data_IF_239620472535
#
_entry.id   IF_239620472535
#
_cell.length_a   1.000
_cell.length_b   1.000
_cell.length_c   1.000
_cell.angle_alpha   90.00
_cell.angle_beta   90.00
_cell.angle_gamma   90.00
#
_symmetry.space_group_name_H-M   'P 1'
#
loop_
_entity.id
_entity.type
_entity.pdbx_description
1 polymer ?
#
# COMPACT_ATOMS: atom_id res chain seq x y z
N UNK A 1 -13.87 -21.36 27.92
CA UNK A 1 -14.36 -20.53 29.25
C UNK A 1 -12.96 -20.16 29.86
N UNK A 2 -13.35 -18.60 30.88
CA UNK A 2 -12.31 -18.13 31.60
C UNK A 2 -11.75 -19.25 32.40
N UNK A 3 -12.32 -20.18 32.81
CA UNK A 3 -11.69 -21.50 33.99
C UNK A 3 -11.00 -22.18 32.64
N UNK A 4 -10.68 -22.72 31.88
CA UNK A 4 -10.49 -23.11 30.70
C UNK A 4 -8.79 -22.95 30.68
N UNK A 5 -8.94 -21.22 30.44
CA UNK A 5 -7.85 -20.88 30.39
C UNK A 5 -6.86 -20.46 31.69
N UNK A 6 -7.71 -20.30 32.29
CA UNK A 6 -7.03 -20.41 33.47
C UNK A 6 -6.03 -21.87 33.82
N UNK A 7 -6.71 -22.44 34.21
CA UNK A 7 -6.16 -23.96 34.58
C UNK A 7 -4.89 -24.13 33.33
N UNK A 8 -5.33 -24.21 31.92
CA UNK A 8 -4.03 -24.26 31.00
C UNK A 8 -3.21 -23.14 30.96
N UNK A 9 -2.97 -21.68 31.46
CA UNK A 9 -1.87 -20.96 32.24
C UNK A 9 -1.25 -22.01 33.07
N UNK A 10 -1.82 -22.59 34.26
CA UNK A 10 -1.47 -23.07 34.92
C UNK A 10 -0.57 -24.04 34.96
N UNK A 11 -1.24 -25.36 34.23
CA UNK A 11 -0.40 -25.88 33.49
C UNK A 11 0.89 -25.93 33.02
N UNK A 12 0.52 -24.82 32.09
CA UNK A 12 2.36 -24.94 30.96
C UNK A 12 3.23 -23.71 32.11
N UNK A 13 2.83 -22.81 33.06
CA UNK A 13 3.28 -21.57 33.93
C UNK A 13 3.95 -21.95 35.24
N UNK A 14 2.76 -23.07 35.85
CA UNK A 14 2.76 -23.16 36.83
C UNK A 14 2.46 -22.11 37.90
N UNK A 15 1.68 -20.75 37.18
CA UNK A 15 1.00 -19.60 37.93
C UNK A 15 -0.44 -19.54 37.68
N UNK A 16 -0.90 -19.57 38.77
CA UNK A 16 -2.48 -19.16 39.38
C UNK A 16 -2.55 -17.60 39.05
N UNK A 17 -3.00 -17.50 37.82
CA UNK A 17 -3.93 -15.99 37.39
C UNK A 17 -5.48 -15.75 37.88
N UNK A 18 -5.51 -14.19 38.75
CA UNK A 18 -6.85 -14.19 39.27
C UNK A 18 -7.83 -14.65 37.70
N UNK A 19 -9.25 -14.68 38.37
CA UNK A 19 -10.08 -14.70 37.58
C UNK A 19 -10.55 -13.22 36.69
N UNK A 20 -10.40 -12.53 37.94
CA UNK A 20 -10.89 -10.53 37.77
C UNK A 20 -9.54 -10.84 36.74
N UNK A 21 -8.53 -10.83 36.52
CA UNK A 21 -7.23 -10.44 36.31
C UNK A 21 -7.66 -10.67 34.32
N UNK A 22 -7.97 -12.66 34.18
CA UNK A 22 -8.50 -12.94 32.98
C UNK A 22 -9.73 -11.56 32.35
N UNK A 23 -10.95 -11.61 33.41
CA UNK A 23 -12.01 -10.76 33.01
C UNK A 23 -11.57 -9.50 32.17
N UNK A 24 -10.54 -8.63 33.21
CA UNK A 24 -10.42 -7.53 32.85
C UNK A 24 -9.50 -7.37 31.31
N UNK A 25 -8.45 -8.45 31.43
CA UNK A 25 -8.00 -8.96 30.30
C UNK A 25 -8.71 -8.84 28.88
N UNK A 26 -9.86 -9.82 29.03
CA UNK A 26 -10.70 -10.85 27.96
C UNK A 26 -11.57 -9.27 27.69
N UNK A 27 -12.52 -8.31 28.33
CA UNK A 27 -13.00 -7.41 28.76
C UNK A 27 -11.42 -5.70 27.45
N UNK A 28 -10.24 -5.68 27.57
CA UNK A 28 -9.70 -4.96 27.09
C UNK A 28 -8.88 -5.71 25.71
N UNK A 29 -9.57 -6.69 25.30
CA UNK A 29 -9.21 -7.66 24.15
C UNK A 29 -9.87 -7.38 23.27
N UNK A 30 -11.31 -7.70 24.18
CA UNK A 30 -12.99 -7.12 22.96
C UNK A 30 -12.92 -6.03 22.84
N UNK A 31 -12.40 -4.52 23.76
CA UNK A 31 -12.50 -3.69 23.20
C UNK A 31 -11.48 -3.08 21.99
N UNK A 32 -10.31 -3.71 22.40
CA UNK A 32 -9.12 -3.51 20.98
C UNK A 32 -9.58 -4.68 19.86
N UNK A 33 -10.87 -4.98 20.31
CA UNK A 33 -11.23 -5.67 18.94
C UNK A 33 -10.41 -7.20 18.27
N UNK A 34 -9.68 -7.53 19.70
CA UNK A 34 -9.07 -8.46 19.74
C UNK A 34 -9.53 -10.14 20.01
N UNK A 35 -10.57 -9.79 20.13
CA UNK A 35 -11.84 -10.79 20.54
C UNK A 35 -12.62 -11.40 19.54
N UNK A 36 -12.92 -12.34 19.22
CA UNK A 36 -14.13 -12.62 18.35
C UNK A 36 -15.27 -12.64 19.02
N UNK A 37 -16.16 -11.34 19.81
CA UNK A 37 -17.37 -11.65 20.48
C UNK A 37 -17.93 -11.16 19.50
N UNK A 38 -19.44 -11.67 19.85
CA UNK A 38 -21.01 -11.18 19.29
C UNK A 38 -20.85 -9.37 19.05
N UNK A 39 -20.49 -8.72 19.99
CA UNK A 39 -20.49 -7.31 20.00
C UNK A 39 -19.47 -6.48 19.07
N UNK A 40 -18.55 -7.90 19.02
CA UNK A 40 -17.35 -6.96 17.94
C UNK A 40 -17.40 -7.69 16.40
N UNK A 41 -18.47 -8.51 16.06
CA UNK A 41 -19.07 -9.14 14.81
C UNK A 41 -20.24 -8.15 14.51
N UNK A 42 -21.23 -8.05 15.66
CA UNK A 42 -21.78 -6.73 15.35
C UNK A 42 -21.19 -5.35 14.82
N UNK A 43 -20.01 -4.97 15.39
CA UNK A 43 -19.37 -3.44 14.87
C UNK A 43 -18.51 -3.56 13.73
N UNK A 44 -18.25 -5.47 13.77
CA UNK A 44 -17.06 -5.28 12.19
C UNK A 44 -18.89 -5.29 10.81
N UNK A 45 -19.58 -5.67 11.68
CA UNK A 45 -20.54 -5.67 9.87
C UNK A 45 -21.17 -4.43 10.53
N UNK A 46 -21.52 -3.16 11.08
CA UNK A 46 -21.37 -2.05 11.00
C UNK A 46 -20.78 -1.56 10.18
N UNK A 47 -19.18 -1.79 10.05
CA UNK A 47 -18.15 -1.22 9.81
C UNK A 47 -18.43 -1.31 7.96
N UNK A 48 -18.68 -3.02 7.85
CA UNK A 48 -18.85 -3.20 6.49
C UNK A 48 -19.54 -2.24 5.96
N UNK A 49 -20.56 -2.04 6.22
CA UNK A 49 -21.81 -1.49 5.84
C UNK A 49 -21.68 -0.42 5.61
N UNK A 50 -20.92 0.77 6.29
CA UNK A 50 -20.50 2.01 6.36
C UNK A 50 -19.57 1.97 5.13
N UNK A 51 -18.78 1.02 4.86
CA UNK A 51 -17.92 0.76 3.89
C UNK A 51 -18.32 0.63 2.46
N UNK A 52 -18.95 -0.10 2.14
CA UNK A 52 -19.62 -0.13 1.40
C UNK A 52 -20.48 0.20 0.74
N UNK A 53 -20.49 2.33 1.27
CA UNK A 53 -20.99 3.18 1.11
C UNK A 53 -19.96 4.16 0.28
N UNK A 54 -18.86 4.54 1.32
CA UNK A 54 -17.85 5.11 1.18
C UNK A 54 -16.67 4.83 2.14
N UNK A 55 -15.42 5.22 1.61
CA UNK A 55 -14.37 4.44 2.31
C UNK A 55 -13.99 6.55 2.66
N UNK A 56 -13.42 6.43 4.44
CA UNK A 56 -13.59 7.49 5.00
C UNK A 56 -12.16 7.15 4.95
N UNK A 57 -11.27 8.87 4.74
CA UNK A 57 -10.34 9.30 5.38
C UNK A 57 -9.76 8.94 6.89
N UNK A 58 -8.66 8.27 7.04
CA UNK A 58 -7.98 7.76 8.10
C UNK A 58 -6.79 7.98 8.67
N UNK A 59 -6.09 8.74 7.35
CA UNK A 59 -4.89 9.52 8.16
C UNK A 59 -4.74 10.81 7.58
N UNK A 60 -5.87 11.12 7.74
CA UNK A 60 -6.31 12.88 7.78
C UNK A 60 -5.73 13.82 9.37
N UNK A 61 -5.47 14.62 9.16
CA UNK A 61 -4.82 14.93 10.48
C UNK A 61 -3.54 14.26 11.18
N UNK A 62 -3.03 13.27 10.54
CA UNK A 62 -1.79 12.55 11.02
C UNK A 62 -0.71 12.40 9.74
N UNK A 63 -0.93 12.06 8.53
CA UNK A 63 -0.05 11.78 8.03
C UNK A 63 -0.21 13.23 6.81
N UNK A 64 -1.09 13.53 6.85
CA UNK A 64 -1.18 14.58 5.95
C UNK A 64 -2.60 15.70 6.51
N UNK A 65 -2.69 16.79 5.97
CA UNK A 65 -3.71 17.85 6.42
C UNK A 65 -4.51 17.55 5.77
N UNK A 66 -6.00 17.76 7.04
CA UNK A 66 -7.29 17.39 6.75
C UNK A 66 -7.90 18.23 5.52
N UNK A 67 -7.81 19.61 5.67
CA UNK A 67 -7.96 20.74 4.85
C UNK A 67 -7.02 20.91 3.77
N UNK A 68 -8.37 21.24 2.38
CA UNK A 68 -7.74 21.19 1.49
C UNK A 68 -6.75 22.18 0.75
N UNK A 69 -7.31 23.41 1.77
CA UNK A 69 -5.90 24.54 1.28
C UNK A 69 -4.48 24.41 2.04
N UNK A 70 -4.49 23.63 3.15
CA UNK A 70 -3.14 23.13 4.22
C UNK A 70 -2.64 22.11 3.29
N UNK A 71 -3.82 21.13 2.37
CA UNK A 71 -2.96 19.63 1.82
C UNK A 71 -2.65 20.48 0.63
N UNK A 72 -2.97 21.64 -0.01
CA UNK A 72 -2.21 21.86 -1.29
C UNK A 72 -0.98 22.39 -0.70
N UNK A 73 -0.50 23.61 0.42
CA UNK A 73 0.33 23.70 0.67
C UNK A 73 1.35 22.67 0.90
N UNK A 74 1.00 21.82 1.51
CA UNK A 74 1.72 20.50 1.77
C UNK A 74 1.99 19.65 0.74
N UNK A 75 1.35 19.50 -0.42
CA UNK A 75 2.32 19.09 -1.71
C UNK A 75 3.05 19.92 -1.98
N UNK A 76 2.67 21.08 -2.37
CA UNK A 76 4.22 22.25 -2.93
C UNK A 76 5.21 21.78 -1.83
N UNK A 77 5.10 22.09 -0.27
CA UNK A 77 6.48 21.66 0.65
C UNK A 77 6.99 19.94 -0.45
N UNK A 78 6.08 19.13 -0.31
CA UNK A 78 6.63 18.14 -1.00
C UNK A 78 7.66 18.20 -2.32
N UNK A 79 6.43 18.54 -3.15
CA UNK A 79 7.32 19.12 -4.74
C UNK A 79 8.74 19.49 -4.58
N UNK A 80 8.57 20.88 -3.82
CA UNK A 80 10.16 21.77 -3.38
C UNK A 80 11.18 20.74 -2.63
N UNK A 81 10.98 19.71 -2.22
CA UNK A 81 12.18 18.90 -1.42
C UNK A 81 12.41 18.05 -2.63
N UNK A 82 12.08 17.85 -3.55
CA UNK A 82 12.85 17.40 -4.77
C UNK A 82 13.13 18.37 -6.22
N UNK A 83 14.73 18.92 -6.42
CA UNK A 83 15.08 19.87 -6.96
C UNK A 83 15.06 19.18 -8.71
N UNK A 84 14.66 17.64 -8.75
CA UNK A 84 14.46 17.01 -10.04
C UNK A 84 13.52 17.45 -11.21
N UNK A 85 14.06 17.37 -12.07
CA UNK A 85 13.30 16.99 -13.13
C UNK A 85 11.94 16.06 -13.05
N UNK A 86 10.75 16.19 -13.38
CA UNK A 86 10.02 14.79 -13.70
C UNK A 86 9.65 14.56 -15.06
N UNK A 87 9.69 13.55 -15.00
CA UNK A 87 9.63 12.53 -16.65
C UNK A 87 8.01 12.31 -16.37
N UNK A 88 7.09 12.34 -17.84
CA UNK A 88 5.89 12.03 -18.05
C UNK A 88 5.77 10.24 -17.86
N UNK A 89 4.98 9.57 -16.96
CA UNK A 89 4.79 8.30 -16.37
C UNK A 89 3.22 7.67 -17.56
N UNK A 90 3.43 6.74 -17.67
CA UNK A 90 2.05 5.64 -18.32
C UNK A 90 2.19 4.59 -17.16
N UNK A 91 3.30 4.38 -16.64
CA UNK A 91 3.64 3.58 -14.89
C UNK A 91 4.15 4.62 -14.31
N UNK A 92 3.34 5.02 -12.44
CA UNK A 92 3.92 5.32 -11.98
C UNK A 92 3.99 4.27 -10.73
N UNK A 93 5.88 3.99 -10.10
CA UNK A 93 5.79 2.88 -9.16
C UNK A 93 6.45 4.22 -7.54
N UNK A 94 5.44 4.43 -6.88
CA UNK A 94 5.69 4.78 -5.86
C UNK A 94 5.47 4.43 -4.26
N UNK A 95 5.94 5.16 -2.89
CA UNK A 95 6.02 4.33 -2.01
C UNK A 95 4.52 4.43 -1.30
N UNK A 96 4.19 4.24 -0.33
CA UNK A 96 3.17 4.23 0.59
C UNK A 96 3.53 4.46 1.90
N UNK A 97 4.78 4.37 2.67
CA UNK A 97 5.38 4.83 3.61
C UNK A 97 5.32 6.19 4.22
N UNK A 98 5.29 6.35 5.30
CA UNK A 98 4.64 8.30 5.93
C UNK A 98 4.83 8.78 5.29
N UNK A 99 4.56 9.72 4.55
CA UNK A 99 5.48 10.89 3.30
C UNK A 99 6.54 11.59 4.46
N UNK A 100 6.34 12.07 5.73
CA UNK A 100 7.10 13.15 5.96
C UNK A 100 8.59 12.76 6.44
N UNK A 101 8.51 11.02 6.14
CA UNK A 101 9.71 10.42 6.24
C UNK A 101 11.19 10.01 5.36
N UNK A 102 10.07 10.67 4.31
CA UNK A 102 10.88 10.40 2.56
C UNK A 102 10.19 11.15 1.74
N UNK A 103 10.13 13.03 2.12
CA UNK A 103 10.04 13.97 1.38
C UNK A 103 10.08 13.82 -0.49
N UNK A 104 11.62 13.82 -0.07
CA UNK A 104 12.14 13.99 -2.19
C UNK A 104 12.02 12.65 -2.71
N UNK A 105 11.01 11.56 -2.27
CA UNK A 105 10.93 10.28 -3.01
C UNK A 105 9.60 10.81 -3.23
N UNK A 106 8.63 11.38 -2.47
CA UNK A 106 6.77 11.85 -3.07
C UNK A 106 7.32 12.85 -3.46
N UNK A 107 8.60 13.75 -3.27
CA UNK A 107 8.63 15.03 -4.02
C UNK A 107 8.83 14.56 -5.66
N UNK A 108 9.78 14.04 -6.07
CA UNK A 108 10.26 13.03 -7.28
C UNK A 108 8.54 12.80 -7.87
N UNK A 109 7.76 11.81 -7.23
CA UNK A 109 6.17 11.14 -7.95
C UNK A 109 5.42 12.31 -8.00
N UNK A 110 5.39 13.71 -7.43
CA UNK A 110 4.65 14.90 -8.13
C UNK A 110 5.56 15.44 -9.14
N UNK A 111 6.58 15.40 -9.03
CA UNK A 111 7.81 16.22 -10.48
C UNK A 111 7.15 15.16 -12.03
N UNK A 112 6.46 13.80 -11.48
CA UNK A 112 6.55 12.55 -12.81
C UNK A 112 4.86 12.67 -12.84
N UNK A 113 3.95 13.37 -11.89
CA UNK A 113 3.02 13.61 -12.37
C UNK A 113 2.53 14.99 -12.56
N UNK A 114 3.44 16.15 -12.60
CA UNK A 114 3.48 17.64 -13.24
C UNK A 114 3.74 17.17 -14.78
N UNK A 115 4.46 16.27 -15.06
CA UNK A 115 4.73 16.03 -16.74
C UNK A 115 3.66 15.34 -17.15
N UNK A 116 2.85 14.56 -16.99
CA UNK A 116 2.12 13.73 -16.82
C UNK A 116 0.78 14.46 -17.80
N UNK A 117 0.08 14.16 -18.07
CA UNK A 117 -1.43 14.84 -18.84
C UNK A 117 -2.23 14.21 -18.32
N UNK A 118 -3.35 14.77 -17.59
CA UNK A 118 -4.18 14.20 -16.78
C UNK A 118 -4.69 13.19 -17.62
N UNK A 119 -4.88 12.13 -16.69
CA UNK A 119 -5.61 10.50 -16.83
C UNK A 119 -7.21 10.87 -16.42
N UNK A 120 -7.94 10.32 -17.46
CA UNK A 120 -9.43 10.18 -17.21
C UNK A 120 -9.46 8.92 -16.07
N UNK A 121 -8.49 8.18 -15.99
CA UNK A 121 -8.61 7.18 -14.69
C UNK A 121 -7.15 6.69 -14.08
N UNK A 122 -6.88 6.16 -12.91
CA UNK A 122 -6.13 5.94 -11.97
C UNK A 122 -6.29 4.36 -11.75
N UNK A 123 -5.68 3.35 -11.78
CA UNK A 123 -5.38 2.19 -11.73
C UNK A 123 -4.47 1.93 -10.42
N UNK A 124 -4.82 2.45 -8.94
CA UNK A 124 -3.80 2.20 -7.85
C UNK A 124 -4.41 1.18 -7.10
N UNK A 125 -2.69 -0.04 -7.38
CA UNK A 125 -2.49 -1.17 -6.87
C UNK A 125 -1.70 -1.14 -5.74
N UNK A 126 -2.20 -1.45 -4.55
CA UNK A 126 -1.08 -1.20 -3.11
C UNK A 126 -1.08 -2.72 -2.82
N UNK A 127 -0.36 -2.56 -1.85
CA UNK A 127 -0.14 -3.83 -1.12
C UNK A 127 -1.24 -4.15 0.10
N UNK A 128 -1.74 -5.13 0.57
CA UNK A 128 -2.94 -5.72 1.23
C UNK A 128 -2.24 -5.99 2.41
N UNK A 129 -2.01 -5.11 3.56
CA UNK A 129 -1.66 -5.40 4.91
C UNK A 129 -2.47 -5.83 5.78
N UNK A 130 -3.76 -6.54 5.39
CA UNK A 130 -4.61 -6.95 6.03
C UNK A 130 -5.08 -8.68 5.20
N UNK A 131 -5.15 -9.37 5.91
CA UNK A 131 -5.83 -10.80 4.76
C UNK A 131 -6.68 -10.73 3.69
N UNK A 132 -6.93 -10.54 2.45
CA UNK A 132 -7.58 -10.84 2.16
C UNK A 132 -8.58 -12.07 1.46
N UNK A 133 -9.88 -12.62 1.41
CA UNK A 133 -10.35 -14.21 0.83
C UNK A 133 -10.22 -14.59 -0.59
N UNK A 134 -9.26 -13.73 -1.10
CA UNK A 134 -8.68 -13.93 -2.68
C UNK A 134 -7.26 -13.28 -2.63
N UNK A 135 -6.72 -13.71 -3.76
CA UNK A 135 -5.46 -12.69 -4.37
C UNK A 135 -5.39 -11.81 -4.07
N UNK A 136 -6.53 -11.05 -4.32
CA UNK A 136 -6.38 -9.66 -4.69
C UNK A 136 -7.82 -8.94 -4.49
N UNK A 137 -8.17 -7.92 -4.51
CA UNK A 137 -9.22 -7.10 -4.04
C UNK A 137 -9.73 -5.82 -4.64
N UNK A 138 -10.83 -5.28 -4.79
CA UNK A 138 -11.16 -3.92 -4.73
C UNK A 138 -12.18 -3.59 -3.93
N UNK A 139 -12.63 -1.71 -3.88
CA UNK A 139 -13.38 -1.13 -3.49
C UNK A 139 -14.47 -0.70 -3.80
N UNK A 140 -15.39 -1.19 -4.78
CA UNK A 140 -15.91 -0.14 -5.88
C UNK A 140 -16.74 1.25 -5.15
N UNK A 141 -16.16 1.77 -3.85
CA UNK A 141 -17.15 2.96 -3.31
C UNK A 141 -15.91 4.13 -3.79
N UNK A 142 -16.94 5.53 -2.94
CA UNK A 142 -15.60 6.30 -3.36
C UNK A 142 -15.06 6.40 -2.07
N UNK A 143 -13.48 6.87 -2.47
CA UNK A 143 -12.17 7.23 -1.08
C UNK A 143 -12.70 8.54 -1.26
N UNK A 144 -12.73 9.16 0.22
CA UNK A 144 -12.61 10.74 0.80
C UNK A 144 -11.22 11.04 0.52
N UNK A 145 -11.25 12.17 0.31
CA UNK A 145 -9.50 12.80 -0.47
C UNK A 145 -9.99 14.69 0.54
N UNK A 146 -9.05 15.34 0.69
CA UNK A 146 -9.30 16.45 1.30
C UNK A 146 -9.88 17.46 -0.12
N UNK A 147 -9.38 16.91 -1.91
CA UNK A 147 -9.77 17.01 -2.28
C UNK A 147 -11.06 16.91 -3.34
N UNK A 148 -12.00 16.55 -2.50
CA UNK A 148 -12.77 15.59 -2.66
C UNK A 148 -12.84 14.47 -2.71
N UNK A 149 -13.89 13.71 -3.18
CA UNK A 149 -13.82 12.13 -3.30
C UNK A 149 -13.30 11.72 -4.75
N UNK A 150 -12.73 10.51 -4.17
CA UNK A 150 -12.26 9.50 -5.44
C UNK A 150 -13.34 8.68 -6.05
N UNK A 151 -13.70 9.05 -6.94
CA UNK A 151 -15.06 8.38 -7.57
C UNK A 151 -14.38 7.21 -7.87
N UNK A 152 -15.16 6.05 -8.44
CA UNK A 152 -14.37 4.80 -8.39
C UNK A 152 -14.82 4.94 -10.25
N UNK A 153 -13.98 3.91 -11.09
CA UNK A 153 -14.54 3.66 -12.41
C UNK A 153 -15.38 2.38 -12.23
N UNK A 154 -16.42 2.68 -12.04
CA UNK A 154 -17.66 0.88 -11.58
C UNK A 154 -17.58 0.52 -13.71
N UNK A 155 -17.72 1.26 -14.48
CA UNK A 155 -17.13 0.45 -15.90
C UNK A 155 -16.39 -0.28 -15.84
N UNK A 156 -15.00 0.18 -15.72
CA UNK A 156 -13.57 -0.83 -15.59
C UNK A 156 -13.45 -1.88 -14.36
N UNK A 157 -13.88 -1.56 -13.54
CA UNK A 157 -13.80 -2.38 -12.29
C UNK A 157 -14.98 -3.44 -12.70
N UNK A 158 -16.16 -3.40 -12.60
CA UNK A 158 -17.00 -4.41 -13.49
C UNK A 158 -16.36 -5.48 -14.61
N UNK A 159 -15.81 -4.44 -15.82
CA UNK A 159 -14.94 -5.30 -16.79
C UNK A 159 -13.70 -6.32 -16.16
N UNK A 160 -13.23 -5.52 -15.52
CA UNK A 160 -11.80 -6.39 -14.43
C UNK A 160 -11.93 -7.64 -13.96
N UNK A 161 -13.51 -7.26 -12.91
CA UNK A 161 -13.96 -8.27 -12.18
C UNK A 161 -14.27 -9.66 -13.54
N UNK A 162 -15.04 -9.34 -14.42
CA UNK A 162 -15.22 -10.56 -15.24
C UNK A 162 -14.65 -11.34 -15.89
N UNK A 163 -12.88 -10.71 -15.56
CA UNK A 163 -11.85 -11.45 -16.38
C UNK A 163 -11.09 -12.37 -15.83
N UNK A 164 -11.20 -12.05 -14.20
CA UNK A 164 -10.75 -12.47 -12.96
C UNK A 164 -11.28 -13.99 -12.91
N UNK A 165 -10.87 -14.87 -12.45
CA UNK A 165 -11.62 -16.83 -11.93
C UNK A 165 -11.94 -16.56 -10.71
N UNK A 166 -11.97 -15.68 -9.83
CA UNK A 166 -12.04 -14.75 -8.30
C UNK A 166 -13.17 -13.60 -8.58
N UNK A 167 -13.66 -13.31 -7.08
CA UNK A 167 -14.47 -12.26 -6.73
C UNK A 167 -13.40 -11.22 -6.62
N UNK A 168 -13.75 -10.23 -7.21
CA UNK A 168 -12.64 -8.70 -6.76
C UNK A 168 -13.32 -8.18 -5.73
N UNK A 169 -14.54 -8.23 -5.15
CA UNK A 169 -15.28 -7.50 -4.35
C UNK A 169 -15.59 -7.97 -3.00
N UNK A 170 -14.16 -8.40 -2.63
CA UNK A 170 -14.22 -9.85 -1.66
C UNK A 170 -13.90 -9.87 -0.39
N UNK A 171 -12.93 -8.50 -0.05
CA UNK A 171 -13.04 -8.25 1.54
C UNK A 171 -12.97 -6.42 1.48
N UNK A 172 -14.25 -6.10 1.74
CA UNK A 172 -14.22 -4.35 2.01
C UNK A 172 -13.58 -4.26 4.18
N UNK A 173 -13.52 -4.82 4.39
CA UNK A 173 -12.72 -4.48 5.82
C UNK A 173 -11.32 -4.51 5.63
N UNK A 174 -10.93 -5.00 4.65
CA UNK A 174 -9.04 -5.04 4.49
C UNK A 174 -8.95 -3.41 3.90
N UNK A 175 -10.14 -3.03 3.66
CA UNK A 175 -9.40 -1.28 2.81
C UNK A 175 -9.99 -0.47 4.21
N UNK A 176 -10.44 -1.16 5.33
CA UNK A 176 -10.86 0.07 6.24
C UNK A 176 -9.36 1.09 6.68
N UNK A 177 -8.49 0.22 7.07
CA UNK A 177 -7.60 1.37 7.61
C UNK A 177 -6.39 0.85 6.52
N UNK A 178 -6.51 0.63 5.07
CA UNK A 178 -5.26 0.57 4.05
C UNK A 178 -4.10 1.64 4.17
N UNK A 179 -3.70 1.70 4.11
CA UNK A 179 -2.67 2.87 3.86
C UNK A 179 -1.56 3.01 2.34
N UNK A 180 -1.39 2.06 2.14
CA UNK A 180 -1.22 1.69 0.75
C UNK A 180 -1.87 2.27 -0.35
N UNK A 181 -2.76 2.41 -0.43
CA UNK A 181 -3.66 2.87 -0.85
C UNK A 181 -4.05 4.51 -0.73
N UNK A 182 -4.42 4.56 0.95
CA UNK A 182 -4.42 6.44 1.39
C UNK A 182 -3.53 7.46 0.67
N UNK A 183 -2.07 6.74 1.24
CA UNK A 183 -1.37 8.09 1.40
C UNK A 183 -1.07 8.17 -0.47
N UNK A 184 -0.48 7.20 -0.93
CA UNK A 184 -0.59 7.57 -2.30
C UNK A 184 -1.74 8.89 -3.35
N UNK A 185 -2.62 7.66 -2.88
CA UNK A 185 -4.30 8.58 -3.61
C UNK A 185 -4.44 10.22 -3.33
N UNK A 186 -3.71 10.67 -2.13
CA UNK A 186 -3.37 11.86 -1.37
C UNK A 186 -3.00 12.77 -2.64
N UNK A 187 -1.78 11.97 -3.13
CA UNK A 187 -0.79 13.29 -3.90
C UNK A 187 -1.61 12.61 -5.26
N UNK A 188 -2.28 11.51 -5.20
CA UNK A 188 -2.81 11.67 -7.38
C UNK A 188 -4.03 12.50 -7.12
N UNK A 189 -4.76 12.65 -6.06
CA UNK A 189 -5.99 13.51 -6.06
C UNK A 189 -5.50 15.03 -6.16
N UNK A 190 -4.65 15.30 -5.32
CA UNK A 190 -4.33 16.33 -5.28
C UNK A 190 -3.67 17.44 -6.61
N UNK A 191 -3.23 15.84 -7.66
CA UNK A 191 -2.59 16.28 -8.96
C UNK A 191 -4.04 16.61 -9.89
N UNK A 192 -4.76 15.22 -9.82
CA UNK A 192 -5.46 14.93 -10.54
C UNK A 192 -7.05 14.78 -9.92
N UNK A 193 -7.54 15.97 -9.79
CA UNK A 193 -8.69 15.94 -8.77
C UNK A 193 -10.16 14.60 -9.57
N UNK A 194 -10.00 15.35 -11.05
CA UNK A 194 -11.44 14.92 -11.76
C UNK A 194 -11.31 13.13 -12.04
N UNK A 195 -9.37 12.93 -11.75
CA UNK A 195 -9.31 11.12 -12.26
C UNK A 195 -10.39 10.48 -11.57
N UNK A 196 -11.01 9.32 -11.86
CA UNK A 196 -11.60 8.37 -11.40
C UNK A 196 -10.24 6.97 -10.95
N UNK A 197 -11.17 6.52 -9.93
CA UNK A 197 -9.52 5.44 -9.42
C UNK A 197 -10.24 3.68 -9.37
N UNK A 198 -9.65 3.19 -10.12
CA UNK A 198 -9.86 1.49 -9.48
C UNK A 198 -8.75 1.28 -8.49
N UNK A 199 -8.90 1.35 -7.01
CA UNK A 199 -8.36 0.98 -5.87
C UNK A 199 -8.53 -0.52 -5.59
N UNK A 200 -7.10 -1.18 -5.96
CA UNK A 200 -6.59 -2.77 -6.33
C UNK A 200 -5.62 -2.96 -4.97
N UNK A 201 -6.21 -4.19 -4.19
CA UNK A 201 -5.35 -4.63 -3.16
C UNK A 201 -4.59 -5.96 -3.34
N UNK A 202 -3.60 -6.00 -3.51
CA UNK A 202 -2.98 -7.42 -4.23
C UNK A 202 -2.54 -8.15 -2.67
N UNK A 203 -2.89 -9.31 -1.99
CA UNK A 203 -2.27 -9.72 -1.07
C UNK A 203 -1.62 -10.97 -1.75
N UNK A 204 -1.58 -11.25 -2.78
CA UNK A 204 -0.49 -12.59 -2.82
C UNK A 204 -0.68 -12.45 -4.14
N UNK A 205 0.44 -13.11 -5.45
CA UNK A 205 1.00 -12.92 -6.50
C UNK A 205 -0.31 -13.41 -7.34
N UNK A 206 -1.06 -12.77 -8.11
CA UNK A 206 -1.97 -12.88 -9.00
C UNK A 206 -1.68 -12.60 -10.48
N UNK A 207 -1.36 -13.50 -11.43
CA UNK A 207 -0.78 -13.41 -12.97
C UNK A 207 -2.07 -13.16 -13.40
N UNK A 208 -3.49 -13.67 -13.26
CA UNK A 208 -4.56 -13.33 -13.92
C UNK A 208 -4.90 -12.31 -13.29
N UNK A 209 -4.52 -11.20 -12.48
CA UNK A 209 -5.24 -9.62 -12.23
C UNK A 209 -4.27 -8.94 -13.38
N UNK A 210 -2.77 -8.85 -13.76
CA UNK A 210 -2.21 -8.31 -14.48
C UNK A 210 -2.35 -8.66 -15.81
N UNK A 211 -3.32 -10.13 -16.31
CA UNK A 211 -3.57 -10.29 -17.64
C UNK A 211 -4.84 -9.61 -18.12
N UNK A 212 -5.48 -9.47 -17.17
CA UNK A 212 -6.72 -8.95 -16.94
C UNK A 212 -7.07 -7.49 -16.82
N UNK A 213 -6.00 -6.42 -16.15
CA UNK A 213 -5.52 -5.51 -16.33
C UNK A 213 -5.20 -5.12 -17.41
N UNK A 214 -4.40 -6.26 -18.07
CA UNK A 214 -3.82 -5.69 -20.08
C UNK A 214 -4.49 -5.56 -20.52
N UNK A 215 -5.65 -6.35 -20.44
CA UNK A 215 -7.02 -5.88 -21.35
C UNK A 215 -7.87 -5.44 -20.86
N UNK A 216 -8.60 -4.55 -19.71
CA UNK A 216 -9.11 -3.72 -19.38
C UNK A 216 -8.32 -2.32 -19.81
N UNK A 217 -7.10 -2.19 -19.61
CA UNK A 217 -6.27 -1.46 -20.03
C UNK A 217 -6.37 -0.62 -21.65
N UNK A 218 -6.85 -1.57 -22.53
CA UNK A 218 -6.99 -1.06 -23.56
C UNK A 218 -8.27 -0.56 -24.24
N UNK A 219 -9.57 -0.71 -23.30
CA UNK A 219 -10.96 -0.06 -23.75
C UNK A 219 -11.13 0.92 -22.78
N UNK A 220 -10.21 0.85 -21.12
CA UNK A 220 -10.27 2.04 -20.26
C UNK A 220 -8.89 2.04 -19.90
N UNK A 221 -8.29 3.17 -21.00
CA UNK A 221 -7.12 3.66 -20.78
C UNK A 221 -7.17 4.80 -19.30
N UNK A 222 -5.70 4.67 -18.88
CA UNK A 222 -5.52 5.39 -17.81
C UNK A 222 -3.54 5.45 -17.01
N UNK A 223 -4.01 5.89 -15.94
CA UNK A 223 -2.17 5.85 -15.67
C UNK A 223 -2.23 4.61 -14.53
N UNK A 224 -1.18 3.99 -14.56
CA UNK A 224 -0.97 2.75 -13.75
C UNK A 224 -0.15 2.94 -12.32
N UNK A 225 -0.57 2.98 -11.40
CA UNK A 225 -0.19 3.03 -9.78
C UNK A 225 0.29 2.32 -9.21
N UNK A 226 1.58 2.00 -8.92
CA UNK A 226 1.97 0.88 -8.03
C UNK A 226 2.37 1.58 -6.59
N UNK A 227 1.75 1.16 -5.75
CA UNK A 227 1.76 1.77 -4.37
C UNK A 227 2.85 0.60 -3.42
N UNK A 228 4.11 0.74 -3.29
CA UNK A 228 5.56 0.06 -3.17
C UNK A 228 6.28 0.45 -2.21
N UNK A 229 6.22 -0.09 -0.96
CA UNK A 229 7.96 0.36 -0.03
C UNK A 229 8.62 -0.79 -0.56
N UNK A 230 9.89 -0.58 -0.04
CA UNK A 230 11.14 -1.20 -0.49
C UNK A 230 11.41 -2.11 0.64
N UNK A 231 12.53 -2.07 0.62
CA UNK A 231 13.31 -2.93 1.97
C UNK A 231 13.17 -2.98 2.98
N UNK A 232 12.66 -4.00 3.95
CA UNK A 232 12.05 -3.72 5.30
C UNK A 232 13.21 -4.35 6.03
N UNK A 233 14.21 -3.86 6.71
CA UNK A 233 15.01 -4.59 7.57
C UNK A 233 15.24 -4.09 8.95
N UNK A 234 15.79 -4.73 9.43
CA UNK A 234 16.14 -4.43 11.34
C UNK A 234 15.23 -5.27 12.37
N UNK A 235 15.16 -4.98 13.53
CA UNK A 235 14.50 -6.32 14.86
C UNK A 235 13.02 -6.01 14.28
N UNK A 236 12.32 -4.38 13.96
CA UNK A 236 10.83 -4.46 13.50
C UNK A 236 10.55 -5.26 12.67
N UNK A 237 11.41 -6.32 11.71
CA UNK A 237 10.68 -6.68 10.61
C UNK A 237 11.42 -8.55 10.69
N UNK A 238 12.09 -8.75 12.14
CA UNK A 238 12.37 -9.95 12.44
C UNK A 238 13.97 -9.95 12.08
N UNK A 239 14.72 -8.78 11.76
CA UNK A 239 16.29 -9.20 11.39
C UNK A 239 16.91 -8.90 12.87
N UNK A 240 18.37 -9.12 12.49
CA UNK A 240 19.06 -8.35 13.45
C UNK A 240 19.22 -6.54 13.60
N UNK A 241 19.73 -6.08 14.65
CA UNK A 241 19.74 -4.36 14.47
C UNK A 241 20.55 -4.35 13.26
N UNK A 242 19.85 -2.95 12.59
CA UNK A 242 20.60 -2.15 11.76
C UNK A 242 22.06 -1.81 11.86
N UNK A 243 22.80 -2.22 10.87
CA UNK A 243 24.28 -1.89 10.76
C UNK A 243 24.70 -1.14 9.89
N UNK A 244 25.60 -0.45 9.26
CA UNK A 244 26.34 0.19 8.46
C UNK A 244 26.29 -0.59 6.65
N UNK A 245 26.71 -1.73 7.27
CA UNK A 245 26.84 -2.70 5.96
C UNK A 245 25.12 -2.88 5.88
N UNK A 246 24.54 -3.68 6.42
CA UNK A 246 23.36 -3.96 6.27
C UNK A 246 22.15 -3.19 5.83
N UNK A 247 22.33 -1.41 6.08
CA UNK A 247 21.77 -0.19 5.24
C UNK A 247 22.51 -0.16 4.06
N UNK A 248 24.04 -0.41 3.62
CA UNK A 248 24.40 -0.64 2.29
C UNK A 248 24.06 -1.41 1.63
N UNK A 249 23.91 -2.90 2.05
CA UNK A 249 22.65 -3.85 1.23
C UNK A 249 21.81 -3.78 0.99
N UNK A 250 20.90 -3.66 1.98
CA UNK A 250 19.59 -3.34 1.50
C UNK A 250 19.33 -1.56 0.44
N UNK A 251 19.89 -0.87 0.22
CA UNK A 251 20.50 -0.30 -0.62
C UNK A 251 19.91 -0.44 -1.87
N UNK A 252 21.89 -1.05 -1.93
CA UNK A 252 21.79 -1.93 -3.54
C UNK A 252 20.68 -2.44 -3.84
N UNK A 253 20.43 -3.20 -2.90
CA UNK A 253 18.95 -4.28 -3.29
C UNK A 253 18.06 -3.17 -3.99
N UNK A 254 17.70 -2.54 -2.96
CA UNK A 254 16.47 -1.46 -3.93
C UNK A 254 16.64 -0.92 -5.00
N UNK A 255 17.91 -0.24 -5.34
CA UNK A 255 18.24 0.23 -6.62
C UNK A 255 18.60 -0.55 -7.60
N UNK A 256 19.46 -1.99 -7.01
CA UNK A 256 19.51 -3.09 -8.49
C UNK A 256 18.00 -3.86 -8.56
N UNK A 257 16.52 -3.43 -7.98
CA UNK A 257 15.51 -4.18 -8.54
C UNK A 257 14.87 -2.97 -9.44
N UNK A 258 15.20 -1.36 -9.13
CA UNK A 258 14.44 -0.69 -9.41
C UNK A 258 14.61 -0.05 -10.93
N UNK A 259 16.16 -0.56 -11.15
CA UNK A 259 16.91 -0.62 -12.13
C UNK A 259 16.61 -1.58 -13.27
N UNK A 260 16.58 -2.94 -12.72
CA UNK A 260 15.94 -3.60 -13.77
C UNK A 260 14.36 -3.48 -14.04
N UNK A 261 14.02 -2.83 -13.15
CA UNK A 261 11.98 -2.16 -13.91
C UNK A 261 12.55 -1.46 -14.44
N UNK A 262 13.06 -0.14 -14.40
CA UNK A 262 13.55 1.43 -15.66
C UNK A 262 14.14 0.71 -16.58
N UNK A 263 15.20 -0.75 -17.10
CA UNK A 263 15.12 -1.71 -17.97
C UNK A 263 14.06 -1.90 -18.97
N UNK A 264 12.82 -2.26 -17.91
CA UNK A 264 11.78 -2.94 -18.43
C UNK A 264 11.78 -4.55 -18.41
N UNK A 265 12.68 -4.85 -17.55
CA UNK A 265 12.98 -6.20 -16.73
C UNK A 265 12.62 -6.95 -15.68
N UNK A 266 11.56 -6.59 -15.74
CA UNK A 266 10.84 -6.76 -14.28
C UNK A 266 10.65 -8.49 -14.04
N UNK A 267 10.83 -9.47 -14.48
CA UNK A 267 11.49 -10.99 -14.49
C UNK A 267 13.28 -10.84 -14.01
N UNK A 268 13.69 -9.89 -14.28
CA UNK A 268 15.21 -9.94 -13.79
C UNK A 268 15.22 -9.24 -12.96
N UNK A 269 14.68 -8.74 -12.68
CA UNK A 269 13.89 -7.36 -10.81
C UNK A 269 13.91 -8.62 -9.75
N UNK A 270 12.85 -9.09 -10.14
CA UNK A 270 12.31 -10.36 -9.42
C UNK A 270 12.99 -11.62 -8.88
N UNK A 271 14.16 -12.27 -10.08
CA UNK A 271 14.97 -13.45 -10.01
C UNK A 271 16.02 -12.72 -8.96
N UNK A 272 16.77 -11.16 -9.32
CA UNK A 272 17.71 -10.41 -8.74
C UNK A 272 17.12 -10.34 -7.45
N UNK A 273 15.83 -10.46 -6.73
CA UNK A 273 15.29 -10.29 -5.22
C UNK A 273 15.75 -11.75 -4.91
N UNK A 274 15.26 -13.02 -5.55
CA UNK A 274 15.30 -14.02 -5.24
C UNK A 274 16.78 -14.81 -5.09
N UNK A 275 17.79 -14.06 -5.53
CA UNK A 275 19.30 -13.91 -5.50
C UNK A 275 19.82 -13.10 -4.10
N UNK A 276 19.08 -12.24 -4.15
CA UNK A 276 19.33 -11.12 -2.69
C UNK A 276 18.60 -11.21 -2.18
N UNK A 277 18.24 -12.11 -0.98
CA UNK A 277 16.64 -12.29 0.04
C UNK A 277 16.48 -10.36 0.67
N UNK A 278 15.51 -10.13 0.54
CA UNK A 278 15.11 -9.02 0.89
C UNK A 278 14.06 -9.03 1.67
N UNK A 279 13.26 -8.34 1.84
CA UNK A 279 11.89 -7.77 2.16
C UNK A 279 11.17 -6.66 2.05
N UNK A 280 11.36 -6.99 0.61
CA UNK A 280 10.35 -5.54 -0.25
C UNK A 280 9.34 -6.13 -0.05
N UNK A 281 8.23 -4.79 0.24
CA UNK A 281 7.28 -4.75 0.12
C UNK A 281 6.08 -4.17 -1.14
N UNK A 282 5.31 -5.28 -1.34
CA UNK A 282 5.16 -5.08 -2.96
C UNK A 282 5.67 -5.97 -3.91
N UNK A 283 6.31 -6.78 -3.74
CA UNK A 283 6.81 -7.55 -4.56
C UNK A 283 5.83 -8.35 -5.65
N UNK A 284 4.68 -8.80 -4.45
CA UNK A 284 3.60 -9.34 -4.70
C UNK A 284 2.54 -8.80 -6.31
N UNK A 285 2.61 -7.26 -5.62
CA UNK A 285 2.12 -6.27 -6.94
C UNK A 285 2.86 -6.29 -8.03
N UNK A 286 3.99 -5.89 -8.12
CA UNK A 286 5.27 -6.10 -9.01
C UNK A 286 4.74 -7.78 -10.17
N UNK A 287 4.96 -8.69 -9.08
CA UNK A 287 4.96 -9.91 -9.78
C UNK A 287 3.42 -10.46 -10.64
N UNK A 288 2.55 -9.73 -9.44
CA UNK A 288 1.27 -9.52 -10.64
C UNK A 288 1.60 -8.73 -11.73
N UNK A 289 2.18 -7.93 -11.91
CA UNK A 289 1.63 -7.11 -13.15
C UNK A 289 2.72 -7.28 -14.02
N UNK A 290 3.51 -8.13 -14.17
CA UNK A 290 4.99 -8.65 -15.09
C UNK A 290 4.11 -8.04 -16.63
N UNK A 291 2.50 -8.17 -16.67
CA UNK A 291 2.73 -8.30 -18.49
C UNK A 291 2.48 -6.80 -18.98
N UNK A 292 2.26 -5.80 -17.84
CA UNK A 292 1.84 -4.16 -17.65
C UNK A 292 3.50 -3.71 -17.86
N UNK A 293 4.52 -4.30 -17.36
CA UNK A 293 5.89 -3.42 -17.03
C UNK A 293 6.86 -4.15 -17.84
N UNK A 294 6.51 -5.11 -18.49
CA UNK A 294 7.66 -5.83 -19.89
C UNK A 294 7.56 -4.68 -20.78
N UNK A 295 9.10 -4.50 -21.23
CA UNK A 295 9.87 -4.28 -22.16
C UNK A 295 9.51 -2.60 -21.99
N UNK A 296 9.05 -1.92 -20.66
CA UNK A 296 8.36 -0.54 -20.59
C UNK A 296 9.56 0.02 -20.04
N UNK A 297 10.61 0.96 -20.88
CA UNK A 297 11.77 1.53 -20.43
C UNK A 297 11.68 2.89 -19.54
N UNK A 298 11.99 3.21 -18.69
CA UNK A 298 11.74 3.99 -17.63
C UNK A 298 13.29 4.61 -16.76
N UNK A 299 12.94 5.62 -15.79
CA UNK A 299 13.74 5.89 -14.83
C UNK A 299 13.27 6.13 -13.54
N UNK A 300 14.76 5.39 -12.51
CA UNK A 300 14.41 5.73 -11.39
C UNK A 300 14.67 7.30 -10.79
N UNK A 301 13.92 8.05 -10.55
CA UNK A 301 13.93 9.45 -9.96
C UNK A 301 14.39 9.56 -8.85
N UNK A 302 13.95 8.74 -7.61
CA UNK A 302 14.46 9.12 -6.34
C UNK A 302 14.49 7.32 -5.70
N UNK A 303 15.64 7.43 -4.79
CA UNK A 303 15.53 6.39 -4.10
C UNK A 303 15.84 6.84 -2.36
N UNK A 304 15.16 6.59 -0.93
CA UNK A 304 16.01 6.67 -0.29
C UNK A 304 15.55 5.24 0.81
N UNK A 305 16.85 5.11 1.85
CA UNK A 305 16.27 3.98 3.15
C UNK A 305 16.64 4.97 3.95
N UNK A 306 15.29 5.47 4.66
CA UNK A 306 14.65 5.36 6.00
C UNK A 306 15.16 4.85 7.10
N UNK A 307 15.94 5.72 7.49
CA UNK A 307 16.48 4.62 9.48
C UNK A 307 15.62 5.11 10.57
N UNK A 308 15.23 4.28 11.24
CA UNK A 308 14.39 4.34 12.20
C UNK A 308 14.97 4.03 13.52
N UNK A 309 16.15 5.31 13.77
CA UNK A 309 16.80 4.86 14.94
C UNK A 309 16.63 4.54 16.35
N UNK A 310 15.24 4.50 17.06
CA UNK A 310 14.73 3.95 18.09
C UNK A 310 14.80 2.52 18.15
N UNK A 311 14.12 1.99 16.73
CA UNK A 311 14.09 0.52 16.57
C UNK A 311 15.43 -0.26 15.73
N UNK A 312 15.84 0.85 15.54
CA UNK A 312 17.42 0.12 15.08
C UNK A 312 17.17 -0.67 13.68
N UNK A 313 15.71 0.11 12.77
CA UNK A 313 15.13 -0.99 11.44
C UNK A 313 15.56 0.53 10.12
N UNK A 314 15.18 -0.17 9.39
CA UNK A 314 14.66 0.96 7.89
C UNK A 314 13.63 0.46 6.86
N UNK A 315 13.30 1.15 6.34
CA UNK A 315 12.52 1.21 5.06
C UNK A 315 13.12 2.00 4.31
N UNK A 316 12.78 1.46 2.74
CA UNK A 316 13.75 1.51 1.71
C UNK A 316 12.08 2.31 0.86
N UNK A 317 12.31 3.22 0.36
CA UNK A 317 11.25 4.11 -0.53
C UNK A 317 11.78 4.59 -1.84
N UNK A 318 10.73 4.40 -3.12
CA UNK A 318 11.81 4.57 -4.10
C UNK A 318 10.59 5.26 -5.19
N UNK A 319 10.51 6.03 -6.13
CA UNK A 319 9.92 6.32 -7.50
C UNK A 319 10.75 5.98 -8.40
N UNK A 320 9.92 5.73 -9.29
CA UNK A 320 10.04 5.12 -11.06
C UNK A 320 8.98 5.66 -11.52
N UNK A 321 9.69 5.79 -12.86
CA UNK A 321 8.41 6.01 -14.18
C UNK A 321 8.87 5.07 -15.65
N UNK A 322 7.50 4.67 -15.68
CA UNK A 322 7.97 3.62 -17.16
C UNK A 322 6.78 4.24 -18.11
#
# INVERSE_FOLDING_TARGET
>A
TLEEVQEEVFKRHGVLVPKKELEDLAKALEEAGLLLTEKVEARLKEEEEKLKRERPMRLAGLSYPEGEREARAFLEAFRASYPGEGEEARVLLMPHLEPSRVPEVYGAALAALEKTPPPERIYLVGVAHRPLKEKAAALPVPFQTPFGPALPDLPALQALDALLPFELFNTPLAFREEHSLELPLFFLKGRFPEARVLPLLVARRSPELGAALKVVLRDFPGLLVLAVDLSHVGPRFGDTPLTRTLAEEARRRDLGFLERLAEGEPEAALAFLGANPTRIDGVEVVASLLPLLRERKGKVLAHRLDLEAPTLSAVGAGTLVL
#
